data_IF_660235471632
#
_entry.id   IF_660235471632
#
_cell.length_a   1.000
_cell.length_b   1.000
_cell.length_c   1.000
_cell.angle_alpha   90.00
_cell.angle_beta   90.00
_cell.angle_gamma   90.00
#
_symmetry.space_group_name_H-M   'P 1'
#
loop_
_entity.id
_entity.type
_entity.pdbx_description
1 polymer ?
#
# COMPACT_ATOMS: atom_id res chain seq x y z
N UNK A 1 15.18 -22.23 9.49
CA UNK A 1 16.89 -21.62 8.87
C UNK A 1 15.89 -20.14 8.01
N UNK A 2 15.98 -18.86 7.98
CA UNK A 2 15.95 -17.47 7.78
C UNK A 2 16.85 -16.70 6.85
N UNK A 3 16.85 -16.95 5.50
CA UNK A 3 17.96 -16.58 4.19
C UNK A 3 16.66 -15.37 3.71
N UNK A 4 18.03 -14.36 3.23
CA UNK A 4 17.50 -13.02 2.97
C UNK A 4 18.18 -13.31 2.03
N UNK A 5 17.34 -12.33 0.58
CA UNK A 5 17.97 -12.53 -0.99
C UNK A 5 17.59 -11.26 -1.19
N UNK A 6 19.23 -10.16 -1.82
CA UNK A 6 18.98 -9.50 -2.27
C UNK A 6 19.84 -9.18 -3.39
N UNK A 7 19.09 -8.03 -4.36
CA UNK A 7 20.23 -7.44 -5.47
C UNK A 7 20.14 -6.11 -5.35
N UNK A 8 21.20 -5.34 -5.66
CA UNK A 8 22.20 -4.65 -5.88
C UNK A 8 22.73 -4.06 -7.01
N UNK A 9 22.97 -2.98 -7.31
CA UNK A 9 23.64 -2.35 -8.09
C UNK A 9 23.54 -0.76 -7.83
N UNK A 10 24.80 0.33 -7.53
CA UNK A 10 25.39 1.15 -7.26
C UNK A 10 24.40 1.61 -5.92
N UNK A 11 24.42 0.68 -4.32
CA UNK A 11 23.71 1.07 -3.47
C UNK A 11 24.64 1.49 -2.48
N UNK A 12 25.39 2.36 -2.34
CA UNK A 12 26.64 2.46 -1.70
C UNK A 12 25.96 3.81 -0.63
N UNK A 13 24.89 4.03 -0.86
CA UNK A 13 24.10 5.29 -0.28
C UNK A 13 23.38 4.08 1.50
N UNK A 14 22.76 3.50 0.81
CA UNK A 14 21.79 2.37 1.59
C UNK A 14 22.46 1.11 1.69
N UNK A 15 23.42 0.33 1.43
CA UNK A 15 24.04 -0.80 1.43
C UNK A 15 24.54 -1.19 2.95
N UNK A 16 25.32 0.13 3.62
CA UNK A 16 25.99 -0.11 4.95
C UNK A 16 24.67 -0.01 6.04
N UNK A 17 23.80 0.49 6.18
CA UNK A 17 22.46 0.80 6.75
C UNK A 17 21.96 -0.30 6.80
N UNK A 18 22.08 -0.85 5.90
CA UNK A 18 20.63 -2.02 5.59
C UNK A 18 21.12 -3.18 5.90
N UNK A 19 22.61 -3.36 5.31
CA UNK A 19 23.16 -5.04 6.03
C UNK A 19 23.34 -5.17 7.83
N UNK A 20 24.09 -3.61 8.25
CA UNK A 20 23.29 -3.33 9.54
C UNK A 20 22.37 -4.28 10.64
N UNK A 21 21.09 -3.72 9.83
CA UNK A 21 19.98 -3.60 10.03
C UNK A 21 19.13 -4.96 9.81
N UNK A 22 19.90 -5.86 9.12
CA UNK A 22 19.43 -7.26 8.51
C UNK A 22 20.58 -8.68 9.15
N UNK A 23 21.19 -8.54 9.34
CA UNK A 23 22.26 -9.16 9.75
C UNK A 23 22.07 -10.07 11.02
N UNK A 24 21.93 -9.38 12.03
CA UNK A 24 21.77 -9.85 13.44
C UNK A 24 20.05 -10.60 13.34
N UNK A 25 19.59 -10.80 12.66
CA UNK A 25 18.18 -11.29 12.48
C UNK A 25 17.83 -12.37 11.56
N UNK A 26 19.06 -12.80 10.52
CA UNK A 26 19.26 -13.68 9.58
C UNK A 26 19.81 -14.61 10.01
N UNK A 27 20.04 -16.29 9.58
CA UNK A 27 20.98 -17.31 9.35
C UNK A 27 21.35 -17.14 8.26
N UNK A 28 21.51 -16.62 6.94
CA UNK A 28 21.88 -17.04 5.89
C UNK A 28 21.54 -15.05 5.41
N UNK A 29 22.40 -14.70 4.57
CA UNK A 29 22.18 -13.38 3.22
C UNK A 29 23.33 -13.72 2.61
N UNK A 30 22.33 -13.62 1.23
CA UNK A 30 22.67 -13.96 -0.28
C UNK A 30 22.33 -12.47 -0.81
N UNK A 31 23.38 -12.15 -1.05
CA UNK A 31 23.24 -10.42 -1.53
C UNK A 31 24.33 -10.84 -3.52
N UNK A 32 23.24 -10.34 -4.32
CA UNK A 32 23.79 -10.49 -5.47
C UNK A 32 24.00 -8.90 -6.07
N UNK A 33 25.12 -8.98 -7.06
CA UNK A 33 25.61 -7.18 -7.38
C UNK A 33 25.54 -7.86 -8.88
N UNK A 34 24.70 -6.31 -9.21
CA UNK A 34 24.67 -6.77 -11.03
C UNK A 34 25.57 -5.78 -11.97
N UNK A 35 26.56 -5.57 -11.21
CA UNK A 35 27.67 -4.99 -11.87
C UNK A 35 27.61 -3.66 -11.30
N UNK A 36 28.07 -3.28 -9.65
CA UNK A 36 27.64 -1.90 -8.62
C UNK A 36 29.59 -1.37 -10.08
N UNK A 37 29.46 -0.36 -9.56
CA UNK A 37 30.60 0.40 -9.76
C UNK A 37 31.17 1.38 -9.28
N UNK A 38 30.28 1.66 -7.82
CA UNK A 38 30.16 2.55 -6.44
C UNK A 38 31.22 1.52 -5.48
N UNK A 39 31.38 1.95 -4.04
CA UNK A 39 31.63 1.58 -3.43
C UNK A 39 30.96 -0.13 -2.39
N UNK A 40 29.91 -0.04 -3.29
CA UNK A 40 28.77 -1.22 -2.08
C UNK A 40 29.33 -2.12 -2.15
N UNK A 41 30.21 -2.90 -3.47
CA UNK A 41 31.53 -3.95 -3.05
C UNK A 41 31.73 -4.09 -1.89
N UNK A 42 32.79 -2.98 -2.02
CA UNK A 42 33.80 -2.64 -0.49
C UNK A 42 32.73 -2.83 0.41
N UNK A 43 31.78 -1.94 0.65
CA UNK A 43 30.71 -1.68 1.85
C UNK A 43 30.55 -3.01 2.59
N UNK A 44 29.73 -4.29 1.52
CA UNK A 44 29.56 -5.41 1.40
C UNK A 44 30.09 -6.40 2.45
N UNK A 45 31.95 -6.09 2.17
CA UNK A 45 32.80 -7.06 2.48
C UNK A 45 33.23 -6.48 3.89
N UNK A 46 33.21 -5.26 3.85
CA UNK A 46 33.68 -4.61 4.93
C UNK A 46 32.96 -5.28 6.42
N UNK A 47 31.36 -5.84 5.94
CA UNK A 47 30.56 -6.39 7.00
C UNK A 47 30.08 -7.82 6.80
N UNK A 48 31.78 -8.46 6.33
CA UNK A 48 31.82 -10.05 6.27
C UNK A 48 30.68 -10.62 5.17
N UNK A 49 30.25 -9.50 4.21
CA UNK A 49 29.15 -10.14 3.66
C UNK A 49 30.14 -10.09 1.86
N UNK A 50 30.28 -11.49 1.55
CA UNK A 50 31.01 -11.78 -0.06
C UNK A 50 29.51 -11.96 -0.77
N UNK A 51 29.54 -10.80 -1.81
CA UNK A 51 28.55 -10.48 -2.61
C UNK A 51 28.44 -11.77 -4.36
N UNK A 52 27.41 -12.47 -4.26
CA UNK A 52 27.59 -13.27 -5.51
C UNK A 52 27.26 -12.07 -6.82
N UNK A 53 28.00 -12.24 -8.18
CA UNK A 53 27.87 -11.58 -9.15
C UNK A 53 27.09 -12.05 -9.92
N UNK A 54 26.03 -11.40 -10.57
CA UNK A 54 25.06 -11.59 -11.73
C UNK A 54 25.33 -10.84 -13.17
N UNK A 55 25.70 -10.79 -14.13
CA UNK A 55 25.96 -10.07 -15.18
C UNK A 55 24.27 -9.85 -15.64
N UNK A 56 24.37 -8.31 -15.56
CA UNK A 56 23.28 -7.60 -15.98
C UNK A 56 22.41 -7.68 -17.23
N UNK A 57 21.11 -8.42 -17.57
CA UNK A 57 20.68 -8.60 -18.47
C UNK A 57 19.63 -8.34 -18.82
N UNK A 58 19.25 -7.00 -18.28
CA UNK A 58 17.95 -6.12 -18.39
C UNK A 58 16.71 -6.81 -17.66
N UNK A 59 17.00 -7.83 -16.75
CA UNK A 59 15.99 -8.83 -16.67
C UNK A 59 16.04 -9.19 -14.91
N UNK A 60 15.10 -8.34 -14.14
CA UNK A 60 14.76 -8.27 -12.75
C UNK A 60 14.72 -9.92 -12.55
N UNK A 61 13.41 -10.33 -12.65
CA UNK A 61 13.48 -12.12 -12.08
C UNK A 61 14.65 -13.18 -12.06
N UNK A 62 15.99 -12.67 -13.33
CA UNK A 62 16.78 -13.90 -13.60
C UNK A 62 17.99 -13.08 -12.52
N UNK A 63 18.33 -11.93 -11.79
CA UNK A 63 18.96 -11.83 -10.99
C UNK A 63 18.34 -12.28 -9.52
N UNK A 64 16.98 -12.04 -9.26
CA UNK A 64 16.29 -12.34 -8.49
C UNK A 64 16.35 -14.38 -7.90
N UNK A 65 16.03 -14.79 -9.25
CA UNK A 65 16.26 -16.21 -9.36
C UNK A 65 17.70 -16.89 -9.17
N UNK A 66 18.75 -16.13 -9.40
CA UNK A 66 20.18 -16.65 -9.60
C UNK A 66 20.18 -16.71 -7.44
N UNK A 67 19.37 -15.29 -7.10
CA UNK A 67 19.63 -14.83 -5.52
C UNK A 67 19.01 -16.32 -4.90
N UNK A 68 17.82 -16.79 -5.20
CA UNK A 68 17.18 -18.03 -4.84
C UNK A 68 17.90 -19.10 -4.69
N UNK A 69 18.54 -19.51 -6.08
CA UNK A 69 19.01 -20.55 -6.11
C UNK A 69 20.22 -20.74 -5.09
N UNK A 70 20.75 -19.66 -4.48
CA UNK A 70 22.21 -19.49 -3.64
C UNK A 70 21.60 -19.84 -1.98
N UNK A 71 20.14 -19.38 -1.86
CA UNK A 71 19.55 -19.65 -0.77
C UNK A 71 19.49 -21.02 -0.29
N UNK A 72 19.96 -21.10 1.20
CA UNK A 72 19.98 -22.47 1.83
C UNK A 72 18.64 -22.96 3.23
N UNK A 73 18.49 -21.60 3.42
CA UNK A 73 17.33 -21.40 4.52
C UNK A 73 15.69 -22.48 4.20
N UNK A 74 15.18 -22.84 5.27
CA UNK A 74 13.47 -23.51 4.55
C UNK A 74 13.06 -22.01 4.13
N UNK A 75 12.85 -20.88 4.85
CA UNK A 75 12.50 -19.47 4.52
C UNK A 75 13.18 -18.62 4.15
N UNK A 76 12.55 -18.24 2.46
CA UNK A 76 13.31 -16.95 2.16
C UNK A 76 12.44 -15.31 2.39
N UNK A 77 13.35 -14.66 2.87
CA UNK A 77 13.14 -13.18 2.75
C UNK A 77 13.57 -12.38 1.45
N UNK A 78 12.97 -11.73 1.28
CA UNK A 78 13.51 -10.59 0.04
C UNK A 78 13.08 -9.55 0.06
N UNK A 79 13.85 -8.43 0.43
CA UNK A 79 14.32 -7.15 0.53
C UNK A 79 15.40 -6.51 -0.40
N UNK A 80 15.25 -5.64 -0.72
CA UNK A 80 15.82 -4.29 -1.63
C UNK A 80 16.67 -3.47 -0.79
N UNK A 81 17.92 -3.26 -1.22
CA UNK A 81 18.66 -2.20 -0.15
C UNK A 81 18.36 -1.43 0.11
N UNK A 82 16.98 -0.52 -0.17
CA UNK A 82 16.56 0.80 -0.02
C UNK A 82 15.32 0.13 0.86
N UNK A 83 15.22 -0.84 1.41
CA UNK A 83 13.75 -1.23 2.42
C UNK A 83 14.58 -1.55 3.98
N UNK A 84 13.75 -1.24 4.40
CA UNK A 84 14.19 -1.08 5.87
C UNK A 84 12.64 -1.78 6.85
N UNK A 85 13.19 -2.54 8.07
CA UNK A 85 12.47 -3.62 8.50
C UNK A 85 12.63 -2.89 9.74
N UNK A 86 11.91 -3.07 11.35
CA UNK A 86 12.10 -3.03 12.61
C UNK A 86 12.71 -4.04 13.45
N UNK A 87 13.20 -3.80 14.64
CA UNK A 87 13.93 -5.17 15.01
C UNK A 87 12.36 -6.09 15.18
N UNK A 88 11.42 -5.50 15.70
CA UNK A 88 10.54 -6.61 16.22
C UNK A 88 9.89 -7.35 15.30
N UNK A 89 9.76 -6.29 13.79
CA UNK A 89 9.27 -7.34 13.12
C UNK A 89 10.57 -8.38 12.71
N UNK A 90 11.23 -8.46 12.66
CA UNK A 90 12.53 -9.57 12.21
C UNK A 90 12.02 -10.52 13.70
N UNK A 91 11.98 -10.19 14.79
CA UNK A 91 11.65 -10.85 15.73
C UNK A 91 9.91 -11.57 15.62
N UNK A 92 9.39 -10.97 15.04
CA UNK A 92 7.88 -11.79 15.07
C UNK A 92 7.88 -12.43 13.95
N UNK A 93 8.95 -12.46 13.07
CA UNK A 93 8.67 -13.31 11.59
C UNK A 93 9.80 -14.49 12.19
N UNK A 94 10.53 -14.67 12.62
CA UNK A 94 11.10 -15.60 13.84
C UNK A 94 10.39 -16.51 14.63
N UNK A 95 9.98 -15.42 15.33
CA UNK A 95 8.82 -16.09 16.31
C UNK A 95 7.45 -17.26 15.29
N UNK A 96 7.03 -16.65 14.15
CA UNK A 96 6.37 -17.41 13.74
C UNK A 96 6.38 -18.68 12.72
N UNK A 97 7.99 -18.28 12.18
CA UNK A 97 8.43 -19.56 11.29
C UNK A 97 7.84 -21.35 11.55
N UNK A 98 7.80 -21.28 12.72
CA UNK A 98 7.38 -22.65 12.97
C UNK A 98 6.03 -23.20 12.68
N UNK A 99 5.49 -22.24 12.91
CA UNK A 99 3.46 -21.91 13.14
C UNK A 99 2.80 -21.47 11.80
N UNK A 100 3.47 -20.53 11.23
CA UNK A 100 3.38 -20.67 9.79
C UNK A 100 2.97 -22.00 8.91
N UNK A 101 1.40 -22.01 8.48
CA UNK A 101 1.10 -23.39 7.56
C UNK A 101 1.23 -22.65 5.85
N UNK A 102 1.00 -21.26 5.79
CA UNK A 102 0.56 -21.24 4.83
C UNK A 102 2.55 -21.25 3.85
N UNK A 103 2.34 -21.66 2.27
CA UNK A 103 3.67 -21.12 2.12
C UNK A 103 4.29 -19.75 1.49
N UNK A 104 3.45 -18.58 1.78
CA UNK A 104 4.09 -17.42 1.30
C UNK A 104 3.31 -16.31 2.64
N UNK A 105 3.82 -15.30 2.50
CA UNK A 105 3.57 -14.50 3.73
C UNK A 105 3.42 -12.84 2.99
N UNK A 106 2.37 -11.80 2.94
CA UNK A 106 2.33 -10.50 2.19
C UNK A 106 2.75 -9.70 3.87
N UNK A 107 3.30 -8.68 3.61
CA UNK A 107 3.59 -7.52 4.31
C UNK A 107 2.75 -5.96 3.76
N UNK A 108 2.32 -5.28 4.89
CA UNK A 108 2.41 -3.76 4.37
C UNK A 108 3.67 -3.06 3.70
N UNK A 109 3.62 -2.76 2.94
CA UNK A 109 4.93 -2.15 2.28
C UNK A 109 4.69 -0.97 1.91
N UNK A 110 5.41 -0.06 2.73
CA UNK A 110 5.42 1.77 2.83
C UNK A 110 6.23 2.14 2.35
N UNK A 111 5.97 2.82 1.75
CA UNK A 111 7.00 4.15 0.73
C UNK A 111 7.00 4.81 1.35
N UNK A 112 7.96 5.73 1.99
CA UNK A 112 8.18 7.16 2.61
C UNK A 112 8.74 8.12 1.49
N UNK A 113 8.38 9.63 2.06
CA UNK A 113 8.84 10.50 1.14
C UNK A 113 10.38 10.88 1.44
N UNK A 114 10.95 10.50 2.93
CA UNK A 114 12.04 11.42 2.89
C UNK A 114 13.20 9.99 3.61
N UNK A 115 14.48 10.03 3.20
CA UNK A 115 15.35 9.34 3.53
C UNK A 115 15.68 8.83 4.77
N UNK A 116 15.20 9.70 6.07
CA UNK A 116 15.45 10.00 7.53
C UNK A 116 14.18 9.34 7.97
N UNK A 117 13.99 8.21 7.74
CA UNK A 117 13.11 7.52 7.50
C UNK A 117 12.93 7.38 9.46
N UNK A 118 13.66 6.67 10.04
CA UNK A 118 14.06 7.55 11.48
C UNK A 118 12.83 8.28 12.78
N UNK A 119 12.81 9.36 11.59
CA UNK A 119 12.34 10.72 12.47
C UNK A 119 10.68 11.24 11.30
N UNK A 120 10.85 10.14 10.21
CA UNK A 120 9.71 10.70 9.35
C UNK A 120 8.49 9.55 9.03
N UNK A 121 8.99 8.73 9.78
CA UNK A 121 8.53 7.25 10.13
C UNK A 121 6.96 7.60 9.65
N UNK A 122 6.01 8.72 10.11
CA UNK A 122 4.42 8.91 9.75
C UNK A 122 4.33 9.71 8.04
N UNK A 123 5.14 9.78 7.66
CA UNK A 123 5.61 10.70 6.43
C UNK A 123 5.38 9.93 4.97
N UNK A 124 4.12 9.08 5.08
CA UNK A 124 3.83 7.98 4.19
C UNK A 124 3.59 8.91 3.23
N UNK A 125 4.17 8.38 1.44
CA UNK A 125 4.11 8.47 0.41
C UNK A 125 2.87 7.54 -0.60
N UNK A 126 3.11 6.36 0.19
CA UNK A 126 2.12 5.18 -0.73
C UNK A 126 2.04 3.49 0.72
N UNK A 127 0.96 3.10 0.56
CA UNK A 127 0.83 1.90 1.20
C UNK A 127 0.78 0.80 0.03
N UNK A 128 1.74 -0.16 -0.17
CA UNK A 128 0.76 -1.49 -0.93
C UNK A 128 1.12 -3.14 0.21
N UNK A 129 0.46 -4.25 -0.67
CA UNK A 129 0.53 -5.04 0.26
C UNK A 129 1.93 -6.28 -1.19
N UNK A 130 2.89 -6.30 -0.09
CA UNK A 130 4.11 -7.31 -1.12
C UNK A 130 4.72 -8.36 -0.06
N UNK A 131 4.26 -9.76 -1.50
CA UNK A 131 5.31 -10.52 -1.14
C UNK A 131 6.69 -10.54 -0.86
N UNK A 132 6.65 -10.97 0.66
CA UNK A 132 8.03 -10.66 0.73
C UNK A 132 8.88 -12.44 1.30
N UNK A 133 7.58 -13.01 2.09
CA UNK A 133 8.65 -14.13 2.48
C UNK A 133 7.83 -15.37 2.61
N UNK A 134 8.57 -16.17 1.61
CA UNK A 134 7.68 -17.67 1.53
C UNK A 134 8.94 -18.87 1.75
N UNK A 135 8.50 -20.45 1.65
CA UNK A 135 8.98 -21.29 1.28
C UNK A 135 10.28 -21.52 0.28
N UNK A 136 11.58 -21.64 1.25
CA UNK A 136 12.31 -22.14 0.17
C UNK A 136 11.75 -23.81 -0.41
N UNK A 137 12.75 -23.98 -1.49
CA UNK A 137 12.92 -25.85 -2.14
C UNK A 137 11.41 -26.34 -2.39
N UNK A 138 10.34 -24.92 -2.93
CA UNK A 138 9.08 -25.71 -3.41
C UNK A 138 9.24 -25.35 -4.80
N UNK A 139 9.77 -24.85 -5.75
CA UNK A 139 10.26 -24.70 -7.03
C UNK A 139 9.87 -23.29 -6.96
N UNK A 140 9.45 -22.59 -6.36
CA UNK A 140 8.63 -21.34 -6.44
C UNK A 140 10.22 -19.93 -7.36
N UNK A 141 9.38 -19.33 -8.11
CA UNK A 141 10.46 -18.82 -8.87
C UNK A 141 9.85 -17.29 -9.31
N UNK A 142 10.92 -16.18 -9.55
CA UNK A 142 10.34 -14.63 -10.21
C UNK A 142 9.98 -15.22 -11.91
N UNK A 143 9.36 -14.68 -12.04
CA UNK A 143 9.02 -14.11 -13.45
C UNK A 143 8.25 -12.92 -14.14
N UNK A 144 8.76 -12.25 -15.15
CA UNK A 144 8.86 -11.42 -15.80
C UNK A 144 10.12 -10.19 -15.94
N UNK A 145 10.44 -9.26 -16.95
CA UNK A 145 11.92 -8.81 -16.91
C UNK A 145 12.02 -7.53 -15.76
N UNK A 146 10.71 -6.88 -15.69
CA UNK A 146 10.11 -5.75 -14.69
C UNK A 146 9.09 -5.94 -14.29
N UNK A 147 9.01 -5.54 -12.73
CA UNK A 147 7.66 -5.51 -12.23
C UNK A 147 7.54 -7.26 -11.81
N UNK A 148 8.82 -7.78 -11.47
CA UNK A 148 8.81 -9.48 -11.60
C UNK A 148 7.67 -9.96 -10.22
N UNK A 149 6.93 -11.18 -10.75
CA UNK A 149 5.95 -11.73 -9.90
C UNK A 149 6.70 -12.88 -9.83
N UNK A 150 6.06 -13.45 -7.41
CA UNK A 150 6.44 -14.78 -7.52
C UNK A 150 5.26 -15.70 -7.04
N UNK A 151 4.24 -14.04 -6.78
CA UNK A 151 2.92 -15.02 -6.14
C UNK A 151 2.00 -15.55 -7.01
N UNK A 152 2.03 -14.98 -8.34
CA UNK A 152 0.82 -15.89 -9.66
C UNK A 152 1.83 -17.37 -9.71
N UNK A 153 3.17 -17.57 -9.57
CA UNK A 153 3.90 -18.51 -9.74
C UNK A 153 3.25 -19.64 -8.30
N UNK A 154 3.93 -19.29 -7.23
CA UNK A 154 3.28 -19.83 -5.65
C UNK A 154 1.87 -20.03 -6.16
N UNK A 155 0.73 -19.29 -6.26
CA UNK A 155 -0.60 -19.77 -6.53
C UNK A 155 -0.76 -20.57 -7.61
N UNK A 156 -0.23 -20.29 -8.68
CA UNK A 156 -0.39 -21.81 -9.29
C UNK A 156 0.33 -23.00 -9.51
N UNK A 157 1.35 -23.03 -8.43
CA UNK A 157 1.46 -24.50 -7.91
C UNK A 157 0.73 -24.61 -6.89
N UNK A 158 -0.70 -24.15 -6.39
CA UNK A 158 -1.15 -24.59 -5.23
C UNK A 158 -0.71 -24.00 -4.26
N UNK A 159 0.24 -22.64 -3.66
CA UNK A 159 0.48 -22.49 -2.38
C UNK A 159 -0.55 -21.37 -1.75
N UNK A 160 -0.33 -21.59 -0.26
CA UNK A 160 -1.39 -20.91 0.27
C UNK A 160 -0.59 -19.45 0.71
N UNK A 161 -1.38 -18.52 1.00
CA UNK A 161 -0.91 -17.18 1.64
C UNK A 161 -1.30 -16.43 3.17
N UNK A 162 -0.65 -16.15 3.82
CA UNK A 162 -0.65 -15.69 5.13
C UNK A 162 -0.49 -13.81 5.24
N UNK A 163 -1.23 -12.93 5.98
CA UNK A 163 -0.50 -11.71 5.59
C UNK A 163 -0.52 -11.67 7.17
N UNK A 164 1.12 -10.69 7.35
CA UNK A 164 1.57 -10.55 8.67
C UNK A 164 1.47 -8.36 8.52
N UNK A 165 0.49 -8.13 9.96
CA UNK A 165 0.63 -6.85 10.33
C UNK A 165 1.78 -6.21 10.28
N UNK A 166 2.80 -6.30 9.92
CA UNK A 166 4.10 -5.57 10.33
C UNK A 166 4.46 -5.15 8.92
N UNK A 167 5.10 -3.89 8.83
CA UNK A 167 5.60 -2.90 8.18
C UNK A 167 6.92 -2.86 7.84
N UNK A 168 7.06 -2.65 6.34
CA UNK A 168 8.38 -3.10 5.90
C UNK A 168 8.44 -1.53 5.10
N UNK A 169 9.30 -0.72 5.16
CA UNK A 169 9.76 0.83 5.08
C UNK A 169 10.61 0.76 3.85
N UNK A 170 10.04 1.54 2.63
CA UNK A 170 10.76 1.42 1.47
C UNK A 170 10.88 3.23 1.55
N UNK A 171 12.86 2.80 0.90
CA UNK A 171 12.96 4.59 0.84
C UNK A 171 13.33 5.00 -0.35
N UNK A 172 13.53 4.21 -1.23
CA UNK A 172 13.79 4.69 -2.79
C UNK A 172 12.85 5.45 -3.36
N UNK A 173 12.02 5.95 -2.82
CA UNK A 173 11.96 7.12 -3.38
C UNK A 173 11.79 8.32 -3.39
N UNK A 174 12.91 8.25 -2.44
CA UNK A 174 12.97 9.95 -2.03
C UNK A 174 13.94 10.60 -2.51
N UNK A 175 14.36 11.44 -3.33
CA UNK A 175 15.37 12.18 -3.84
C UNK A 175 15.69 12.02 -5.96
N UNK A 176 16.61 12.23 -6.69
CA UNK A 176 16.73 12.56 -7.36
C UNK A 176 17.48 10.73 -8.40
N UNK A 177 17.32 9.56 -7.48
CA UNK A 177 18.13 8.24 -7.58
C UNK A 177 16.51 7.72 -7.83
N UNK A 178 15.54 8.43 -8.08
CA UNK A 178 14.11 8.18 -8.04
C UNK A 178 13.73 8.38 -9.73
N UNK A 179 14.05 9.44 -10.45
CA UNK A 179 14.32 9.83 -11.73
C UNK A 179 15.27 8.87 -12.50
N UNK A 180 16.24 8.78 -12.17
CA UNK A 180 17.25 7.51 -12.76
C UNK A 180 16.11 5.81 -13.18
N UNK A 181 16.11 5.56 -11.61
CA UNK A 181 15.00 4.36 -11.75
C UNK A 181 13.97 4.92 -12.42
N UNK A 182 13.49 5.46 -12.18
CA UNK A 182 12.41 5.65 -13.39
C UNK A 182 12.45 5.29 -15.00
N UNK A 183 13.84 6.20 -15.19
CA UNK A 183 13.84 6.22 -16.83
C UNK A 183 14.20 5.08 -17.27
N UNK A 184 15.50 4.04 -16.53
CA UNK A 184 15.73 2.99 -16.91
C UNK A 184 14.01 1.75 -16.97
N UNK A 185 13.32 2.02 -15.62
CA UNK A 185 12.20 1.17 -15.90
C UNK A 185 11.35 1.62 -17.36
N UNK A 186 11.32 2.52 -17.64
CA UNK A 186 10.48 3.02 -18.68
C UNK A 186 10.90 2.93 -20.05
N UNK A 187 12.79 2.63 -20.14
CA UNK A 187 13.26 2.23 -21.25
C UNK A 187 13.00 0.35 -21.15
N UNK A 188 13.09 -0.67 -19.57
CA UNK A 188 12.67 -1.84 -20.10
C UNK A 188 11.05 -1.89 -20.21
N UNK A 189 9.92 -1.35 -19.85
CA UNK A 189 8.81 -1.43 -20.06
C UNK A 189 8.68 -1.05 -21.47
N UNK A 190 8.87 -0.43 -22.23
CA UNK A 190 9.36 -0.06 -23.95
C UNK A 190 9.62 -0.91 -24.63
N UNK A 191 11.01 -1.69 -24.33
CA UNK A 191 11.75 -2.72 -25.11
C UNK A 191 11.04 -4.03 -24.78
N UNK A 192 10.16 -4.45 -24.29
CA UNK A 192 9.34 -5.39 -23.58
C UNK A 192 8.23 -5.33 -24.60
N UNK A 193 7.44 -4.34 -24.24
CA UNK A 193 6.36 -4.42 -24.86
C UNK A 193 6.45 -4.13 -26.82
N UNK A 194 7.44 -3.67 -27.13
CA UNK A 194 8.04 -3.90 -28.41
C UNK A 194 8.58 -5.11 -28.97
N UNK A 195 9.14 -6.02 -27.98
CA UNK A 195 9.56 -7.35 -28.18
C UNK A 195 8.24 -8.28 -28.22
N UNK A 196 7.40 -8.12 -27.60
CA UNK A 196 6.25 -9.04 -27.69
C UNK A 196 4.60 -8.20 -27.09
N UNK A 197 4.26 -7.52 -27.91
CA UNK A 197 2.93 -6.69 -27.99
C UNK A 197 1.61 -7.21 -27.41
N UNK A 198 1.59 -8.50 -27.46
CA UNK A 198 0.52 -9.02 -27.28
C UNK A 198 0.48 -10.04 -25.62
N UNK A 199 1.84 -9.94 -24.99
CA UNK A 199 2.22 -10.16 -24.06
C UNK A 199 1.25 -8.97 -22.75
N UNK A 200 0.21 -10.22 -22.24
CA UNK A 200 -0.71 -9.15 -21.32
C UNK A 200 0.19 -8.34 -20.10
N UNK A 201 1.05 -9.31 -19.42
CA UNK A 201 1.83 -8.13 -18.19
C UNK A 201 2.66 -7.20 -19.53
N UNK A 202 3.30 -7.16 -20.03
CA UNK A 202 3.96 -6.22 -21.27
C UNK A 202 2.76 -5.36 -21.27
N UNK A 203 1.71 -5.77 -22.00
CA UNK A 203 0.77 -4.32 -22.36
C UNK A 203 0.47 -3.67 -21.07
N UNK A 204 -0.15 -4.63 -20.03
CA UNK A 204 -0.83 -3.68 -18.57
C UNK A 204 0.31 -2.83 -18.47
N UNK A 205 1.72 -2.98 -17.95
CA UNK A 205 2.71 -2.46 -18.04
C UNK A 205 2.97 -0.93 -18.72
N UNK A 206 3.18 -1.20 -20.05
CA UNK A 206 2.77 -0.34 -21.66
C UNK A 206 1.70 0.71 -20.90
N UNK A 207 0.36 0.16 -20.99
CA UNK A 207 -0.91 1.01 -20.51
C UNK A 207 -0.47 1.77 -19.47
N UNK A 208 0.07 1.26 -18.29
CA UNK A 208 0.78 2.48 -17.21
C UNK A 208 1.16 3.20 -17.31
N UNK A 209 2.39 3.03 -18.04
CA UNK A 209 3.29 4.04 -18.72
C UNK A 209 2.49 5.28 -19.49
N UNK A 210 1.38 5.23 -20.40
CA UNK A 210 0.84 5.90 -21.12
C UNK A 210 -0.38 5.99 -20.57
N UNK A 211 -0.75 6.11 -19.53
CA UNK A 211 -2.17 6.44 -18.51
C UNK A 211 -2.29 7.60 -19.08
N UNK A 212 -3.25 8.14 -20.11
CA UNK A 212 -3.83 9.42 -20.29
C UNK A 212 -5.02 9.65 -20.79
N UNK A 213 -5.69 10.70 -21.10
CA UNK A 213 -7.27 10.61 -22.01
C UNK A 213 -7.24 10.28 -23.15
N UNK A 214 -6.06 9.96 -23.82
CA UNK A 214 -5.90 9.41 -25.28
C UNK A 214 -6.44 7.92 -25.29
N UNK A 215 -7.74 7.95 -26.65
CA UNK A 215 -8.58 6.91 -26.78
C UNK A 215 -7.41 5.84 -27.01
N UNK A 216 -6.59 5.98 -27.50
CA UNK A 216 -5.66 4.77 -27.40
C UNK A 216 -5.42 3.46 -26.00
N UNK A 217 -5.33 4.51 -25.20
CA UNK A 217 -5.15 4.12 -23.90
C UNK A 217 -6.17 2.73 -23.57
N UNK A 218 -7.63 3.38 -24.25
CA UNK A 218 -8.79 2.67 -24.12
C UNK A 218 -8.94 1.50 -25.20
N UNK A 219 -8.35 1.43 -26.16
CA UNK A 219 -7.90 0.39 -27.31
C UNK A 219 -7.83 -0.71 -27.01
N UNK A 220 -6.19 0.18 -25.57
CA UNK A 220 -5.18 -0.79 -25.49
C UNK A 220 -5.49 -1.45 -24.25
N UNK A 221 -6.42 -1.18 -23.25
CA UNK A 221 -7.33 -1.62 -22.37
C UNK A 221 -7.98 -2.87 -22.90
N UNK A 222 -8.98 -2.81 -23.41
CA UNK A 222 -9.79 -3.40 -24.28
C UNK A 222 -9.28 -4.76 -24.95
N UNK A 223 -7.78 -4.52 -25.80
CA UNK A 223 -7.34 -5.74 -26.01
C UNK A 223 -6.64 -6.38 -24.78
N UNK A 224 -5.76 -6.01 -23.56
CA UNK A 224 -5.07 -6.20 -22.31
C UNK A 224 -6.65 -7.05 -21.85
N UNK A 225 -7.75 -6.93 -21.97
CA UNK A 225 -8.80 -7.80 -21.43
C UNK A 225 -8.92 -8.91 -22.51
N UNK A 226 -9.01 -8.88 -23.70
CA UNK A 226 -9.32 -10.27 -24.54
C UNK A 226 -7.80 -11.42 -24.56
N UNK A 227 -6.61 -10.84 -24.14
CA UNK A 227 -5.28 -11.86 -24.09
C UNK A 227 -5.14 -11.63 -22.86
N UNK A 228 -5.73 -11.54 -21.66
CA UNK A 228 -5.79 -11.66 -20.59
C UNK A 228 -5.95 -12.97 -20.08
N UNK A 229 -5.65 -13.41 -18.90
CA UNK A 229 -6.54 -15.00 -18.03
C UNK A 229 -7.38 -14.09 -17.23
N UNK A 230 -8.37 -14.95 -16.36
CA UNK A 230 -9.40 -14.26 -15.62
C UNK A 230 -8.72 -12.82 -14.60
N UNK A 231 -7.64 -13.33 -13.72
CA UNK A 231 -7.08 -11.87 -12.87
C UNK A 231 -6.77 -10.40 -13.69
N UNK A 232 -6.17 -11.21 -15.40
CA UNK A 232 -6.06 -9.55 -16.06
C UNK A 232 -6.75 -9.61 -17.07
N UNK A 233 -7.87 -9.94 -16.90
CA UNK A 233 -9.45 -9.71 -17.96
C UNK A 233 -9.97 -8.27 -16.68
N UNK A 234 -10.08 -8.48 -15.25
CA UNK A 234 -10.56 -8.26 -14.10
C UNK A 234 -9.78 -7.28 -13.85
N UNK A 235 -8.39 -6.97 -14.22
CA UNK A 235 -7.78 -5.96 -13.92
C UNK A 235 -8.36 -4.93 -15.15
N UNK A 236 -8.31 -5.50 -16.10
CA UNK A 236 -8.50 -4.60 -17.39
C UNK A 236 -9.77 -4.06 -17.53
N UNK A 237 -10.67 -4.36 -17.25
CA UNK A 237 -12.10 -4.16 -16.85
C UNK A 237 -12.20 -3.17 -16.00
N UNK A 238 -11.70 -3.19 -14.71
CA UNK A 238 -11.59 -2.47 -14.01
C UNK A 238 -10.77 -0.81 -14.21
N UNK A 239 -9.65 -1.10 -14.75
CA UNK A 239 -9.00 -0.04 -15.47
C UNK A 239 -9.77 1.04 -16.50
N UNK A 240 -10.51 0.07 -16.96
CA UNK A 240 -11.81 0.53 -18.16
C UNK A 240 -12.41 1.94 -17.45
N UNK A 241 -13.11 1.22 -16.62
CA UNK A 241 -13.74 1.82 -15.63
C UNK A 241 -13.38 3.42 -14.65
N UNK A 242 -11.71 3.42 -14.57
CA UNK A 242 -10.96 4.29 -13.92
C UNK A 242 -10.63 5.09 -14.85
N UNK A 243 -10.57 4.91 -16.23
CA UNK A 243 -10.03 5.42 -17.41
C UNK A 243 -11.19 6.46 -17.60
N UNK A 244 -12.59 5.95 -17.60
CA UNK A 244 -13.42 6.38 -18.02
C UNK A 244 -13.85 7.36 -16.98
N UNK A 245 -14.15 7.47 -15.20
CA UNK A 245 -14.20 8.37 -13.89
C UNK A 245 -12.94 9.58 -14.25
N UNK A 246 -11.17 9.13 -14.79
CA UNK A 246 -10.87 10.14 -15.28
C UNK A 246 -10.88 10.80 -16.24
N UNK A 247 -11.43 10.49 -17.14
CA UNK A 247 -11.02 11.43 -18.82
C UNK A 247 -12.09 11.25 -19.23
N UNK A 248 -13.51 10.66 -19.36
CA UNK A 248 -14.63 9.69 -19.92
C UNK A 248 -15.44 11.32 -19.82
N UNK A 249 -15.17 12.18 -19.98
CA UNK A 249 -16.31 13.71 -20.13
C UNK A 249 -16.85 13.26 -21.61
N UNK A 250 -18.49 12.91 -21.79
CA UNK A 250 -18.65 12.57 -22.73
C UNK A 250 -19.25 10.99 -23.15
N UNK A 251 -18.59 9.94 -22.06
CA UNK A 251 -18.97 8.65 -22.66
C UNK A 251 -17.94 8.14 -22.63
N UNK A 252 -17.56 7.00 -22.98
CA UNK A 252 -16.98 5.89 -23.47
C UNK A 252 -16.65 6.07 -24.98
N UNK A 253 -15.33 5.44 -25.78
CA UNK A 253 -15.24 5.68 -26.69
C UNK A 253 -16.21 4.59 -27.68
N UNK A 254 -16.92 4.89 -28.44
CA UNK A 254 -17.51 3.69 -29.10
C UNK A 254 -18.83 3.78 -28.69
N UNK A 255 -19.55 4.83 -27.90
CA UNK A 255 -20.63 4.48 -27.34
C UNK A 255 -21.12 3.27 -26.46
N UNK A 256 -19.52 2.55 -25.94
CA UNK A 256 -19.90 1.49 -24.47
C UNK A 256 -20.74 1.91 -23.22
N UNK A 257 -21.42 1.72 -22.97
CA UNK A 257 -21.89 1.77 -20.87
C UNK A 257 -20.93 1.71 -20.48
N UNK A 258 -20.64 2.28 -19.39
CA UNK A 258 -19.94 2.18 -18.09
C UNK A 258 -20.55 1.07 -17.69
N UNK A 259 -22.20 0.72 -17.26
CA UNK A 259 -22.89 -0.59 -16.90
C UNK A 259 -22.39 -1.82 -17.46
N UNK A 260 -21.68 -1.63 -18.83
CA UNK A 260 -21.56 -3.00 -19.51
C UNK A 260 -20.09 -3.33 -19.09
N UNK A 261 -19.12 -2.72 -18.12
CA UNK A 261 -17.87 -3.23 -17.58
C UNK A 261 -18.32 -3.14 -16.45
N UNK A 262 -18.98 -2.65 -15.84
CA UNK A 262 -19.73 -2.77 -14.39
C UNK A 262 -20.40 -4.83 -14.10
N UNK A 263 -20.99 -4.84 -15.43
CA UNK A 263 -21.87 -6.28 -15.31
C UNK A 263 -20.33 -6.89 -15.52
N UNK A 264 -19.78 -6.94 -15.89
CA UNK A 264 -18.48 -8.08 -16.24
C UNK A 264 -17.87 -8.17 -15.26
N UNK A 265 -17.40 -6.87 -14.44
CA UNK A 265 -16.94 -7.00 -12.97
C UNK A 265 -17.74 -7.74 -11.61
N UNK A 266 -19.12 -7.40 -11.81
CA UNK A 266 -19.89 -8.14 -11.14
C UNK A 266 -20.08 -9.74 -11.44
N UNK A 267 -20.01 -9.84 -12.30
CA UNK A 267 -19.90 -11.57 -13.27
C UNK A 267 -18.62 -12.32 -12.82
N UNK A 268 -17.53 -11.68 -12.69
CA UNK A 268 -16.33 -12.67 -11.76
C UNK A 268 -16.53 -11.82 -10.46
N UNK A 269 -16.54 -10.89 -9.78
CA UNK A 269 -16.74 -11.01 -8.63
C UNK A 269 -18.29 -9.71 -8.33
N UNK A 270 -19.00 -10.63 -7.51
CA UNK A 270 -20.23 -9.76 -7.10
C UNK A 270 -20.02 -8.78 -5.78
N UNK A 271 -18.68 -8.81 -5.24
CA UNK A 271 -18.08 -8.27 -4.29
C UNK A 271 -17.03 -6.87 -4.99
N UNK A 272 -17.07 -6.56 -5.99
CA UNK A 272 -16.44 -5.87 -7.27
C UNK A 272 -16.17 -4.80 -6.16
N UNK A 273 -14.87 -4.22 -5.62
CA UNK A 273 -15.21 -3.24 -4.49
C UNK A 273 -15.18 -1.98 -5.09
N UNK A 274 -14.45 -1.86 -6.61
CA UNK A 274 -14.69 -0.21 -7.13
C UNK A 274 -15.53 -0.10 -7.49
N UNK A 275 -16.35 -1.29 -8.04
CA UNK A 275 -17.81 -0.96 -8.47
C UNK A 275 -19.07 -0.54 -7.96
N UNK A 276 -18.68 -1.31 -6.66
CA UNK A 276 -19.34 -0.64 -5.17
C UNK A 276 -19.10 0.94 -5.12
N UNK A 277 -18.08 0.62 -4.66
CA UNK A 277 -17.29 2.14 -4.41
C UNK A 277 -18.15 3.65 -5.45
N UNK A 278 -17.67 3.03 -6.87
CA UNK A 278 -18.19 4.24 -7.81
C UNK A 278 -19.90 4.65 -7.58
N UNK A 279 -20.51 3.30 -6.80
CA UNK A 279 -22.06 3.25 -7.11
C UNK A 279 -22.41 4.03 -5.91
N UNK A 280 -21.72 3.73 -4.46
CA UNK A 280 -21.49 5.07 -3.35
C UNK A 280 -21.65 5.85 -3.19
N UNK A 281 -20.17 6.56 -5.10
CA UNK A 281 -20.28 7.78 -4.99
C UNK A 281 -21.95 8.38 -5.54
N UNK A 282 -22.31 7.82 -6.63
CA UNK A 282 -23.10 8.35 -7.21
C UNK A 282 -24.52 8.11 -6.30
N UNK A 283 -24.44 7.47 -5.34
CA UNK A 283 -25.57 7.99 -4.40
C UNK A 283 -25.92 8.60 -3.50
N UNK A 284 -24.09 9.02 -2.85
CA UNK A 284 -23.81 9.90 -1.87
C UNK A 284 -23.88 11.72 -2.34
N UNK A 285 -23.40 11.44 -3.53
CA UNK A 285 -23.39 12.86 -4.73
C UNK A 285 -25.16 13.15 -4.58
N UNK A 286 -26.46 12.06 -4.72
CA UNK A 286 -27.44 11.92 -4.42
C UNK A 286 -28.14 12.31 -3.05
N UNK A 287 -27.98 12.39 -2.15
CA UNK A 287 -27.62 12.26 -0.76
C UNK A 287 -29.02 11.11 -0.46
N UNK A 288 -28.52 10.51 -1.40
CA UNK A 288 -29.20 8.82 -1.23
C UNK A 288 -28.80 7.91 0.30
N UNK A 289 -28.56 8.32 1.62
CA UNK A 289 -27.86 8.04 2.35
C UNK A 289 -27.80 6.15 2.68
N UNK A 290 -29.41 5.60 2.47
CA UNK A 290 -29.35 4.33 2.37
C UNK A 290 -28.77 3.37 1.34
N UNK A 291 -28.87 3.72 -0.05
CA UNK A 291 -28.25 2.84 -0.78
C UNK A 291 -27.03 3.14 -0.92
N UNK A 292 -26.14 4.92 -0.59
CA UNK A 292 -24.87 4.52 -0.36
C UNK A 292 -24.24 3.63 0.74
N UNK A 293 -24.71 4.22 1.63
CA UNK A 293 -23.97 2.96 3.02
C UNK A 293 -24.30 1.55 2.36
N UNK A 294 -25.35 1.20 1.47
CA UNK A 294 -25.04 -0.53 1.23
C UNK A 294 -24.00 -0.32 0.36
N UNK A 295 -23.89 0.50 -0.55
CA UNK A 295 -22.99 0.00 -1.49
C UNK A 295 -21.22 0.37 -0.75
N UNK A 296 -20.92 1.29 0.11
CA UNK A 296 -19.86 1.12 0.40
C UNK A 296 -19.77 -0.08 1.54
N UNK A 297 -20.73 -0.70 2.29
CA UNK A 297 -20.69 -2.00 2.87
C UNK A 297 -20.02 -3.34 2.15
N UNK A 298 -20.44 -3.32 0.65
CA UNK A 298 -20.30 -3.93 -0.31
C UNK A 298 -18.93 -3.98 -0.75
N UNK A 299 -18.43 -2.67 -0.79
CA UNK A 299 -17.16 -2.56 -1.19
C UNK A 299 -16.37 -2.66 -0.25
N UNK A 300 -16.62 -2.50 1.44
CA UNK A 300 -15.66 -2.80 2.18
C UNK A 300 -15.36 -4.19 1.94
N UNK A 301 -16.35 -5.24 1.44
CA UNK A 301 -16.14 -6.65 1.84
C UNK A 301 -15.54 -6.95 1.04
N UNK A 302 -15.50 -6.49 -0.17
CA UNK A 302 -15.16 -6.54 -1.53
C UNK A 302 -13.02 -6.39 -0.75
N UNK A 303 -12.75 -5.41 -0.79
CA UNK A 303 -11.61 -4.79 -0.13
C UNK A 303 -10.59 -5.73 0.68
N UNK A 304 -11.59 -6.96 1.00
CA UNK A 304 -10.66 -8.85 1.07
C UNK A 304 -10.21 -9.61 0.25
N UNK A 305 -10.71 -9.30 -1.15
CA UNK A 305 -10.40 -10.23 -2.12
C UNK A 305 -9.38 -9.34 -3.20
N UNK A 306 -9.56 -8.06 -3.13
CA UNK A 306 -8.46 -6.91 -4.29
C UNK A 306 -7.45 -6.41 -3.26
N UNK A 307 -6.71 -6.37 -4.77
CA UNK A 307 -5.71 -5.04 -4.25
C UNK A 307 -6.08 -4.29 -4.34
N UNK A 308 -6.52 -3.20 -3.83
CA UNK A 308 -7.26 -2.20 -4.47
C UNK A 308 -6.41 -1.04 -4.16
N UNK A 309 -6.46 0.13 -4.56
CA UNK A 309 -5.42 1.12 -4.22
C UNK A 309 -5.82 1.71 -3.04
N UNK A 310 -4.80 2.39 -2.26
CA UNK A 310 -4.75 2.65 -0.95
C UNK A 310 -6.06 4.20 -0.86
N UNK A 311 -6.23 4.68 -1.99
CA UNK A 311 -7.17 5.88 -2.07
C UNK A 311 -8.78 4.86 -1.91
N UNK A 312 -8.86 4.33 -2.70
CA UNK A 312 -10.08 3.77 -2.89
C UNK A 312 -10.18 3.04 -1.37
N UNK A 313 -9.35 2.55 -1.08
CA UNK A 313 -9.55 1.79 0.39
C UNK A 313 -9.87 2.52 0.98
N UNK A 314 -9.07 3.77 1.22
CA UNK A 314 -9.37 4.84 2.50
C UNK A 314 -11.31 5.48 2.37
N UNK A 315 -11.27 5.98 0.68
CA UNK A 315 -12.33 6.92 0.48
C UNK A 315 -13.48 5.50 1.16
N UNK A 316 -13.73 4.25 0.67
CA UNK A 316 -14.71 3.55 0.93
C UNK A 316 -15.24 3.63 2.79
N UNK A 317 -13.77 3.37 3.63
CA UNK A 317 -13.76 3.53 4.92
C UNK A 317 -14.08 4.60 5.16
N UNK A 318 -13.33 6.17 5.14
CA UNK A 318 -14.02 7.46 5.38
C UNK A 318 -15.53 7.47 5.36
N UNK A 319 -16.09 7.30 3.53
CA UNK A 319 -17.19 7.30 3.70
C UNK A 319 -18.30 6.74 4.42
N UNK A 320 -17.99 5.27 5.10
CA UNK A 320 -18.93 4.39 5.43
C UNK A 320 -18.44 4.75 6.65
N UNK A 321 -17.68 5.33 7.27
CA UNK A 321 -17.31 5.78 9.14
C UNK A 321 -18.40 6.97 8.55
N UNK A 322 -18.38 7.48 8.01
CA UNK A 322 -19.88 9.03 8.03
C UNK A 322 -20.91 8.44 8.30
N UNK A 323 -20.94 7.69 6.65
CA UNK A 323 -22.60 6.74 7.29
C UNK A 323 -22.98 6.23 7.92
N UNK A 324 -22.48 5.28 8.67
CA UNK A 324 -22.60 4.71 10.07
C UNK A 324 -22.78 5.41 11.03
N UNK A 325 -21.85 6.62 10.97
CA UNK A 325 -22.11 7.66 12.43
C UNK A 325 -23.28 8.42 11.79
N UNK A 326 -23.96 8.56 11.05
CA UNK A 326 -25.46 9.44 10.55
C UNK A 326 -26.00 8.19 10.78
N UNK A 327 -26.55 7.27 10.89
CA UNK A 327 -27.48 6.02 11.33
C UNK A 327 -27.28 5.51 12.56
N UNK A 328 -26.45 6.29 13.55
CA UNK A 328 -26.04 5.78 14.92
C UNK A 328 -25.33 4.69 15.31
N UNK A 329 -25.00 3.78 14.17
CA UNK A 329 -24.04 2.78 14.20
C UNK A 329 -22.46 3.15 14.39
N UNK A 330 -22.37 3.71 15.82
CA UNK A 330 -21.16 4.66 16.29
C UNK A 330 -19.74 3.49 16.33
N UNK A 331 -20.09 2.70 16.85
CA UNK A 331 -18.84 1.64 17.00
C UNK A 331 -18.39 0.95 15.96
N UNK A 332 -19.11 0.53 15.10
CA UNK A 332 -18.75 0.23 13.32
C UNK A 332 -18.19 1.20 12.73
N UNK A 333 -18.62 2.87 13.13
CA UNK A 333 -18.02 4.26 12.36
C UNK A 333 -16.56 3.66 13.13
N UNK A 334 -16.66 3.70 13.89
CA UNK A 334 -15.01 3.85 14.75
C UNK A 334 -14.01 2.95 13.93
N UNK A 335 -14.60 1.67 14.18
CA UNK A 335 -13.88 0.74 13.58
C UNK A 335 -13.51 0.99 12.27
N UNK A 336 -14.26 1.37 11.24
CA UNK A 336 -13.84 2.13 9.56
C UNK A 336 -12.32 3.15 9.87
N UNK A 337 -12.33 4.04 10.86
CA UNK A 337 -11.65 5.13 11.07
C UNK A 337 -10.25 4.63 11.89
N UNK A 338 -10.41 3.73 12.59
CA UNK A 338 -9.23 3.01 12.98
C UNK A 338 -8.15 1.69 12.12
N UNK A 339 -9.08 1.49 11.38
CA UNK A 339 -8.62 0.70 10.27
C UNK A 339 -8.11 2.00 9.23
N UNK A 340 -8.46 2.76 8.90
CA UNK A 340 -7.63 3.78 8.03
C UNK A 340 -6.39 4.13 8.99
N UNK A 341 -6.55 4.02 10.08
CA UNK A 341 -5.18 4.37 11.22
C UNK A 341 -4.18 3.38 11.13
N UNK A 342 -4.38 1.92 10.96
CA UNK A 342 -3.96 0.79 10.76
C UNK A 342 -2.61 0.96 9.80
N UNK A 343 -3.34 1.47 8.38
CA UNK A 343 -2.60 1.27 7.28
C UNK A 343 -1.85 2.80 6.93
N UNK A 344 -2.42 3.56 7.16
CA UNK A 344 -2.29 5.20 7.04
C UNK A 344 -1.12 5.28 7.95
N UNK A 345 -1.59 5.07 8.77
CA UNK A 345 -0.98 5.73 10.21
C UNK A 345 -2.19 6.69 10.85
N UNK A 346 -1.52 7.78 11.88
CA UNK A 346 -2.57 8.84 12.59
C UNK A 346 -2.79 9.91 11.68
N UNK A 347 -3.19 10.22 11.19
CA UNK A 347 -3.57 11.38 10.60
C UNK A 347 -4.58 12.41 11.27
N UNK A 348 -3.92 13.42 11.07
CA UNK A 348 -5.56 15.00 11.60
C UNK A 348 -6.81 14.46 11.53
N UNK A 349 -6.65 14.24 9.85
CA UNK A 349 -8.35 14.22 9.64
C UNK A 349 -8.99 12.93 9.81
N UNK A 350 -8.79 11.85 10.02
CA UNK A 350 -9.22 10.57 10.41
C UNK A 350 -8.89 10.98 12.24
N UNK A 351 -8.32 11.61 12.73
CA UNK A 351 -8.05 11.82 14.18
C UNK A 351 -9.49 12.55 14.77
N UNK A 352 -9.66 13.26 13.68
CA UNK A 352 -10.86 14.46 13.78
C UNK A 352 -12.06 13.44 13.50
N UNK A 353 -12.71 12.84 13.08
CA UNK A 353 -13.43 11.93 12.39
C UNK A 353 -13.99 11.07 13.71
N UNK A 354 -12.84 10.24 14.25
CA UNK A 354 -13.03 9.61 15.51
C UNK A 354 -13.14 10.30 16.53
N UNK A 355 -13.09 11.58 16.91
CA UNK A 355 -13.30 12.69 18.01
C UNK A 355 -14.57 13.10 17.81
N UNK A 356 -15.20 13.41 16.64
CA UNK A 356 -16.59 13.47 16.21
C UNK A 356 -17.42 12.66 16.30
N UNK A 357 -17.23 11.29 16.38
CA UNK A 357 -18.40 9.99 16.87
C UNK A 357 -17.96 9.85 18.20
N UNK A 358 -17.01 9.94 18.89
CA UNK A 358 -16.79 9.81 20.25
C UNK A 358 -17.66 10.49 21.48
N UNK A 359 -17.92 12.01 20.46
CA UNK A 359 -18.51 13.53 21.31
C UNK A 359 -20.13 12.82 21.06
N UNK A 360 -20.61 12.76 19.57
CA UNK A 360 -22.17 11.76 19.35
C UNK A 360 -22.75 10.93 20.51
N UNK A 361 -21.31 9.68 20.82
CA UNK A 361 -21.80 9.20 21.73
C UNK A 361 -22.15 9.23 22.78
N UNK A 362 -21.52 10.47 23.16
CA UNK A 362 -21.15 10.84 24.50
C UNK A 362 -19.91 10.03 25.69
N UNK A 363 -19.46 9.46 24.66
CA UNK A 363 -18.07 8.69 25.78
C UNK A 363 -17.02 9.55 25.29
N UNK A 364 -17.46 10.39 26.63
CA UNK A 364 -16.29 11.65 27.47
C UNK A 364 -14.44 10.90 27.69
N UNK A 365 -14.69 9.70 28.48
CA UNK A 365 -13.58 9.33 28.48
C UNK A 365 -12.77 9.08 27.24
N UNK A 366 -13.12 7.89 26.83
CA UNK A 366 -12.80 8.06 25.41
C UNK A 366 -12.20 9.01 24.42
N UNK A 367 -13.08 9.78 24.32
CA UNK A 367 -12.44 11.01 24.38
C UNK A 367 -11.27 11.60 24.39
N UNK A 368 -11.26 12.10 25.50
CA UNK A 368 -10.49 13.00 26.34
C UNK A 368 -8.90 11.79 26.39
N UNK A 369 -8.89 10.62 26.02
CA UNK A 369 -7.80 9.60 26.20
C UNK A 369 -7.19 9.64 24.47
N UNK A 370 -8.36 10.23 23.34
CA UNK A 370 -7.70 10.27 22.54
C UNK A 370 -7.61 11.25 22.43
N UNK A 371 -8.16 12.40 22.87
CA UNK A 371 -7.52 14.28 22.45
C UNK A 371 -6.05 14.26 23.47
N UNK A 372 -5.43 13.29 24.14
CA UNK A 372 -4.04 13.41 24.98
C UNK A 372 -3.19 12.18 23.62
N UNK A 373 -3.40 11.99 22.93
CA UNK A 373 -2.83 11.61 21.44
C UNK A 373 -2.60 12.19 20.18
N UNK A 374 -3.04 13.72 20.34
CA UNK A 374 -3.25 13.93 18.68
C UNK A 374 -1.64 14.19 17.97
N UNK A 375 -2.34 13.74 17.01
CA UNK A 375 -0.92 13.43 15.96
C UNK A 375 -0.09 14.64 15.58
N UNK A 376 -0.31 15.78 16.21
CA UNK A 376 0.19 17.18 15.74
C UNK A 376 0.51 18.07 16.86
N UNK A 377 0.97 19.24 16.47
CA UNK A 377 1.21 20.44 17.16
C UNK A 377 -0.48 21.19 17.37
N UNK A 378 -1.24 21.32 18.31
CA UNK A 378 -2.73 21.66 18.00
C UNK A 378 -1.87 23.38 17.86
N UNK A 379 -1.60 24.23 18.50
CA UNK A 379 -1.18 25.51 18.29
C UNK A 379 -0.57 25.37 16.55
N UNK A 380 -0.48 25.10 15.68
CA UNK A 380 -0.64 25.00 14.05
C UNK A 380 -1.71 25.02 13.79
N UNK A 381 -2.40 24.71 13.97
CA UNK A 381 -4.09 24.41 13.00
C UNK A 381 -4.16 25.45 13.12
N UNK A 382 -5.02 25.75 11.83
CA UNK A 382 -6.06 26.25 11.61
C UNK A 382 -7.36 26.94 12.49
N UNK A 383 -7.46 28.48 12.81
CA UNK A 383 -8.61 28.88 13.78
C UNK A 383 -9.86 28.24 13.74
N UNK A 384 -10.21 28.33 12.96
CA UNK A 384 -11.44 27.48 12.15
C UNK A 384 -11.80 25.91 13.15
N UNK A 385 -10.57 25.32 13.09
CA UNK A 385 -10.29 24.44 13.35
C UNK A 385 -10.22 23.69 14.89
N UNK A 386 -9.31 24.80 15.51
CA UNK A 386 -9.05 25.20 17.16
C UNK A 386 -10.38 25.37 17.35
N UNK A 387 -10.86 26.08 17.29
CA UNK A 387 -12.87 26.68 17.64
C UNK A 387 -13.21 25.18 17.40
N UNK A 388 -13.57 24.64 16.93
CA UNK A 388 -14.17 23.44 16.50
C UNK A 388 -13.76 22.31 17.13
N UNK A 389 -12.46 22.01 17.71
CA UNK A 389 -12.33 21.30 18.43
C UNK A 389 -12.16 21.63 20.33
N UNK A 390 -12.55 23.04 20.64
CA UNK A 390 -12.46 23.59 21.54
C UNK A 390 -14.06 23.27 22.18
N UNK A 391 -15.15 23.31 20.82
CA UNK A 391 -16.49 23.43 21.06
C UNK A 391 -16.90 21.72 21.27
N UNK A 392 -16.16 21.18 20.60
CA UNK A 392 -16.13 19.80 20.99
C UNK A 392 -15.90 19.26 22.05
N UNK A 393 -14.61 19.50 22.82
CA UNK A 393 -14.19 19.16 24.32
C UNK A 393 -15.00 19.87 25.15
N UNK A 394 -15.50 21.07 24.94
CA UNK A 394 -16.20 21.79 25.90
C UNK A 394 -17.89 21.17 25.79
N UNK A 395 -18.52 20.72 24.64
CA UNK A 395 -19.58 19.79 24.59
C UNK A 395 -19.58 18.50 25.55
N UNK A 396 -18.24 17.85 25.76
CA UNK A 396 -17.97 16.44 26.62
C UNK A 396 -17.94 16.17 27.75
N UNK A 397 -17.06 17.91 28.27
CA UNK A 397 -16.73 18.01 29.59
C UNK A 397 -17.78 18.96 30.34
N UNK A 398 -18.14 18.01 31.79
CA UNK A 398 -18.96 18.63 32.49
C UNK A 398 -18.75 20.08 33.58
N UNK A 399 -19.69 20.42 34.17
CA UNK A 399 -19.54 21.55 34.93
C UNK A 399 -18.10 21.63 35.85
N UNK A 400 -17.74 20.35 36.13
CA UNK A 400 -16.71 20.07 37.24
C UNK A 400 -15.70 20.23 36.67
N UNK A 401 -14.90 19.86 35.46
CA UNK A 401 -14.05 19.63 34.33
C UNK A 401 -13.67 21.07 33.31
N UNK A 402 -14.35 22.34 33.95
CA UNK A 402 -13.78 23.57 33.36
C UNK A 402 -12.08 23.82 33.29
N UNK A 403 -11.65 22.99 34.44
CA UNK A 403 -9.83 23.52 34.20
C UNK A 403 -9.09 22.67 32.67
N UNK A 404 -9.84 21.54 32.73
CA UNK A 404 -9.42 20.42 31.71
C UNK A 404 -9.46 21.73 30.05
N UNK A 405 -10.70 22.34 30.15
CA UNK A 405 -11.26 23.20 29.23
C UNK A 405 -9.91 23.88 28.75
N UNK A 406 -9.62 24.90 29.85
CA UNK A 406 -8.93 25.93 29.88
C UNK A 406 -7.51 25.55 29.28
N UNK A 407 -7.10 24.60 30.16
CA UNK A 407 -5.67 23.92 29.61
C UNK A 407 -5.77 23.31 28.46
N UNK A 408 -6.71 23.28 28.06
CA UNK A 408 -7.10 22.71 26.04
C UNK A 408 -6.86 23.81 24.94
N UNK A 409 -7.97 24.85 25.92
CA UNK A 409 -7.53 26.21 25.08
C UNK A 409 -6.09 26.78 24.59
N UNK A 410 -5.52 26.68 26.08
CA UNK A 410 -3.64 26.95 26.02
C UNK A 410 -3.51 25.86 25.32
N UNK A 411 -3.42 24.78 25.01
CA UNK A 411 -2.47 23.51 24.37
C UNK A 411 -2.95 24.25 22.75
N UNK A 412 -3.96 24.82 22.45
CA UNK A 412 -4.61 25.09 21.16
C UNK A 412 -4.09 26.27 20.78
N UNK A 413 -2.87 27.26 22.21
CA UNK A 413 -2.69 28.29 22.11
C UNK A 413 -4.10 29.58 22.29
N UNK A 414 -4.93 29.75 22.27
CA UNK A 414 -6.25 30.15 22.43
C UNK A 414 -6.43 31.17 23.28
N UNK A 415 -5.31 31.58 23.89
CA UNK A 415 -5.20 31.77 25.87
C UNK A 415 -6.14 33.36 25.64
N UNK A 416 -6.87 33.87 26.60
CA UNK A 416 -7.81 34.82 26.59
C UNK A 416 -9.03 35.57 25.60
N UNK A 417 -9.60 34.20 25.26
CA UNK A 417 -11.24 34.58 24.30
C UNK A 417 -12.11 34.03 25.57
#
# INVERSE_FOLDING_TARGET
MLSICTIMRNEEDFLGEFLDSVIPFVDEMILVDTGSLDRSVEIAKSRGVEPYYFEWCNHFSKARNFALEKATGDWILVLDVDDRMLPQTFELIRANLVSIKEDAVYFPYVSLKHRNWKETISEVKAVQTRLMLFRNHKGYHYQNPVHEKIDTVIEAMGGSFAQLDSRVFHLGYADELSEQKAIRNKKLILENYADDPENPHYLHNYIALMWSADTEVYVLLKKAFSLSDQDGRYLAAQRILQWADCFGVGGMPGGEEDSHWENILLEMNPHAAYVHLRRGRKFFARQDVDNALASYEVARKGLQFELSALEDRREILDHLGVLLAMKGRFQESLECFQEIEKFEGRSAITYHQILKVLFVMGDGESFLREMAGYPGDLKTLPDAKKQELVKLVSGVLGPSQKGILDSFKVLCGMEGA
#
